data_IF_652370468543
#
_entry.id   IF_652370468543
#
_cell.length_a   1.000
_cell.length_b   1.000
_cell.length_c   1.000
_cell.angle_alpha   90.00
_cell.angle_beta   90.00
_cell.angle_gamma   90.00
#
_symmetry.space_group_name_H-M   'P 1'
#
loop_
_entity.id
_entity.type
_entity.pdbx_description
1 polymer ?
#
# COMPACT_ATOMS: atom_id res chain seq x y z
N UNK A 1 42.35 -5.51 -10.74
CA UNK A 1 41.22 -5.53 -9.54
C UNK A 1 40.20 -4.25 -9.72
N UNK A 2 38.81 -4.73 -10.50
CA UNK A 2 37.83 -3.77 -10.54
C UNK A 2 37.40 -3.57 -9.47
N UNK A 3 37.22 -2.18 -8.90
CA UNK A 3 36.78 -1.77 -7.72
C UNK A 3 34.82 -1.62 -8.32
N UNK A 4 34.35 -2.73 -7.80
CA UNK A 4 33.16 -2.95 -7.53
C UNK A 4 32.33 -2.03 -6.22
N UNK A 5 32.76 -1.41 -6.19
CA UNK A 5 31.54 -0.58 -5.47
C UNK A 5 30.08 -0.06 -5.54
N UNK A 6 29.39 -1.00 -5.21
CA UNK A 6 27.93 -1.00 -5.75
C UNK A 6 27.59 0.84 -5.27
N UNK A 7 26.56 1.04 -5.75
CA UNK A 7 26.15 1.98 -6.01
C UNK A 7 25.62 2.87 -4.47
N UNK A 8 26.78 3.67 -4.05
CA UNK A 8 26.30 3.93 -2.43
C UNK A 8 25.29 4.82 -2.68
N UNK A 9 24.10 4.66 -2.25
CA UNK A 9 22.99 5.22 -1.58
C UNK A 9 22.80 6.06 -0.64
N UNK A 10 23.33 7.44 -0.69
CA UNK A 10 23.02 8.30 0.56
C UNK A 10 21.62 9.16 0.50
N UNK A 11 20.84 8.59 1.79
CA UNK A 11 19.42 9.16 1.98
C UNK A 11 19.45 9.93 3.10
N UNK A 12 19.16 11.48 2.87
CA UNK A 12 18.59 11.97 4.14
C UNK A 12 17.25 12.19 4.49
N UNK A 13 17.31 12.55 6.21
CA UNK A 13 16.28 12.33 6.47
C UNK A 13 14.72 13.13 5.74
N UNK A 14 15.39 14.42 5.07
CA UNK A 14 14.14 14.56 3.92
C UNK A 14 13.69 13.97 2.91
N UNK A 15 14.52 13.33 2.00
CA UNK A 15 14.34 12.24 1.05
C UNK A 15 13.76 11.12 1.50
N UNK A 16 14.09 10.84 2.90
CA UNK A 16 13.24 9.07 3.16
C UNK A 16 11.78 9.82 3.80
N UNK A 17 11.39 11.22 4.70
CA UNK A 17 9.81 11.05 4.95
C UNK A 17 9.24 11.45 3.08
N UNK A 18 10.11 12.15 2.15
CA UNK A 18 9.60 11.65 1.00
C UNK A 18 8.76 11.07 0.50
N UNK A 19 10.20 9.83 0.42
CA UNK A 19 10.02 8.42 -0.20
C UNK A 19 8.50 7.67 0.84
N UNK A 20 8.85 8.27 2.34
CA UNK A 20 7.22 7.64 3.13
C UNK A 20 5.87 8.29 2.60
N UNK A 21 6.21 9.30 2.38
CA UNK A 21 4.92 9.65 1.65
C UNK A 21 4.41 9.77 0.91
N UNK A 22 5.42 9.16 -0.25
CA UNK A 22 5.04 8.98 -1.30
C UNK A 22 4.48 7.24 -1.16
N UNK A 23 4.72 6.83 -0.49
CA UNK A 23 4.62 5.09 -0.34
C UNK A 23 2.79 5.12 0.37
N UNK A 24 2.80 6.37 1.62
CA UNK A 24 1.68 6.60 2.10
C UNK A 24 0.49 6.88 1.23
N UNK A 25 0.69 7.60 0.30
CA UNK A 25 -0.33 7.93 -0.53
C UNK A 25 -0.60 7.12 -1.36
N UNK A 26 0.17 6.30 -2.51
CA UNK A 26 0.45 4.94 -3.18
C UNK A 26 -0.63 3.61 -2.40
N UNK A 27 -0.16 3.25 -1.16
CA UNK A 27 -1.00 2.20 -0.45
C UNK A 27 -2.69 2.74 0.08
N UNK A 28 -2.61 3.94 0.11
CA UNK A 28 -3.96 4.97 0.70
C UNK A 28 -4.41 4.50 -0.63
N UNK A 29 -4.43 5.14 -1.63
CA UNK A 29 -4.91 4.67 -3.09
C UNK A 29 -5.23 3.64 -3.86
N UNK A 30 -4.26 2.62 -3.16
CA UNK A 30 -4.71 1.17 -3.71
C UNK A 30 -5.96 0.72 -3.01
N UNK A 31 -5.91 0.71 -2.06
CA UNK A 31 -6.89 0.04 -0.46
C UNK A 31 -7.92 1.25 -0.89
N UNK A 32 -7.82 2.49 -0.95
CA UNK A 32 -9.23 2.75 -1.20
C UNK A 32 -10.26 2.47 -2.37
N UNK A 33 -9.58 2.27 -3.20
CA UNK A 33 -9.75 1.27 -4.93
C UNK A 33 -10.12 0.38 -4.96
N UNK A 34 -9.30 -0.60 -3.84
CA UNK A 34 -9.76 -2.15 -3.45
C UNK A 34 -11.02 -1.71 -2.76
N UNK A 35 -11.60 -1.30 -1.62
CA UNK A 35 -12.66 -0.95 -0.52
C UNK A 35 -13.58 -1.18 -1.62
N UNK A 36 -13.42 0.39 -2.23
CA UNK A 36 -15.07 0.41 -3.01
C UNK A 36 -15.32 -0.60 -4.21
N UNK A 37 -14.43 -1.33 -4.84
CA UNK A 37 -14.76 -2.01 -5.18
C UNK A 37 -15.57 -3.71 -5.04
N UNK A 38 -14.62 -3.79 -3.16
CA UNK A 38 -15.48 -5.00 -2.88
C UNK A 38 -16.85 -4.87 -2.48
N UNK A 39 -16.68 -3.35 -1.75
CA UNK A 39 -18.32 -3.05 -1.32
C UNK A 39 -19.28 -3.10 -2.58
N UNK A 40 -18.94 -2.74 -3.73
CA UNK A 40 -20.01 -2.61 -4.71
C UNK A 40 -20.37 -4.09 -5.23
N UNK A 41 -19.75 -4.89 -4.88
CA UNK A 41 -19.90 -6.81 -5.25
C UNK A 41 -20.66 -6.99 -3.86
N UNK A 42 -21.09 -5.93 -2.88
CA UNK A 42 -21.46 -6.74 -1.72
C UNK A 42 -23.12 -5.92 -2.02
N UNK A 43 -24.14 -7.11 -1.07
CA UNK A 43 -25.51 -6.62 -0.71
C UNK A 43 -25.63 -5.51 0.24
N UNK A 44 -26.69 -4.92 0.73
CA UNK A 44 -26.61 -3.76 1.14
C UNK A 44 -26.21 -4.03 3.15
N UNK A 45 -26.79 -5.58 3.22
CA UNK A 45 -26.71 -5.57 4.51
C UNK A 45 -25.27 -6.54 4.98
N UNK A 46 -24.30 -6.74 3.72
CA UNK A 46 -22.93 -7.20 3.95
C UNK A 46 -22.28 -5.56 3.52
N UNK A 47 -22.03 -4.57 2.82
CA UNK A 47 -21.34 -3.56 3.19
C UNK A 47 -21.88 -2.79 4.55
N UNK A 48 -23.04 -3.39 5.54
CA UNK A 48 -23.01 -2.68 6.80
C UNK A 48 -22.50 -3.42 7.57
N UNK A 49 -22.24 -4.58 7.59
CA UNK A 49 -21.13 -5.52 7.66
C UNK A 49 -19.88 -5.30 7.54
N UNK A 50 -19.23 -4.60 6.22
CA UNK A 50 -17.96 -4.60 5.78
C UNK A 50 -17.82 -3.45 6.65
N UNK A 51 -18.47 -2.38 7.02
CA UNK A 51 -18.19 -1.33 7.78
C UNK A 51 -18.15 -1.25 9.72
N UNK A 52 -18.70 -2.43 9.87
CA UNK A 52 -17.93 -2.70 11.37
C UNK A 52 -16.06 -2.87 11.22
N UNK A 53 -16.10 -2.98 12.43
CA UNK A 53 -14.54 -3.55 12.48
C UNK A 53 -13.77 -4.39 12.20
N UNK A 54 -14.51 -5.47 12.65
CA UNK A 54 -14.00 -6.96 11.78
C UNK A 54 -14.29 -7.07 10.31
N UNK A 55 -15.84 -6.43 10.08
CA UNK A 55 -15.54 -6.00 8.64
C UNK A 55 -14.26 -5.31 7.87
N UNK A 56 -13.74 -5.02 8.33
CA UNK A 56 -12.47 -3.76 7.53
C UNK A 56 -11.66 -4.51 7.31
N UNK A 57 -11.16 -5.01 8.79
CA UNK A 57 -9.81 -6.48 8.71
C UNK A 57 -9.85 -7.47 7.80
N UNK A 58 -11.30 -7.87 7.67
CA UNK A 58 -11.33 -8.44 6.28
C UNK A 58 -11.55 -8.14 4.77
N UNK A 59 -11.51 -6.80 4.74
CA UNK A 59 -11.69 -6.32 3.53
C UNK A 59 -10.69 -5.39 3.53
N UNK A 60 -9.59 -5.88 4.19
CA UNK A 60 -7.94 -5.14 3.71
C UNK A 60 -6.85 -6.29 2.71
N UNK A 61 -6.22 -5.65 2.03
CA UNK A 61 -5.35 -5.71 1.15
C UNK A 61 -4.61 -7.06 1.92
N UNK A 62 -4.14 -8.10 1.30
CA UNK A 62 -3.42 -9.18 1.49
C UNK A 62 -1.62 -8.55 1.75
N UNK A 63 -1.15 -9.24 2.37
CA UNK A 63 0.63 -8.78 2.69
C UNK A 63 0.89 -8.73 1.05
N UNK A 64 0.71 -9.66 0.03
CA UNK A 64 1.27 -9.79 -1.08
C UNK A 64 1.03 -9.23 -2.13
N UNK A 65 -0.31 -8.43 -2.10
CA UNK A 65 -0.59 -7.32 -3.06
C UNK A 65 -0.06 -5.80 -2.34
N UNK A 66 0.27 -5.70 -0.84
CA UNK A 66 0.74 -4.94 -0.51
C UNK A 66 1.85 -4.36 -0.98
N UNK A 67 2.93 -5.78 -0.97
CA UNK A 67 4.53 -6.06 -1.29
C UNK A 67 4.30 -5.45 -2.72
N UNK A 68 3.22 -6.00 -3.58
CA UNK A 68 3.93 -5.64 -5.34
C UNK A 68 3.08 -3.89 -5.26
N UNK A 69 2.36 -3.59 -4.34
CA UNK A 69 2.10 -1.79 -4.55
C UNK A 69 3.94 -1.01 -3.89
N UNK A 70 4.13 -1.55 -3.24
CA UNK A 70 5.45 -1.14 -2.71
C UNK A 70 6.41 -1.16 -3.66
N UNK A 71 6.51 -2.20 -4.13
CA UNK A 71 7.55 -2.64 -5.13
C UNK A 71 7.37 -2.08 -6.36
N UNK A 72 5.99 -1.22 -7.01
CA UNK A 72 6.06 0.05 -7.78
C UNK A 72 6.74 1.44 -7.61
N UNK A 73 6.99 1.50 -6.08
CA UNK A 73 7.71 2.64 -5.58
C UNK A 73 9.17 2.84 -5.61
N UNK A 74 9.84 1.33 -5.67
CA UNK A 74 11.38 1.39 -5.67
C UNK A 74 11.81 1.15 -6.97
N UNK A 75 11.31 1.82 -8.16
CA UNK A 75 11.62 1.58 -9.35
C UNK A 75 11.86 3.40 -10.06
#
# INVERSE_FOLDING_TARGET
MSNNLGTVHIFTDETLQERDMEIAIKVTQATATHVVREMNKMSPPQQLRAGTKKGREEMMLSEDVLMNILGTVSK
#
